data_IF_775938309707
#
_entry.id   IF_775938309707
#
_cell.length_a   1.000
_cell.length_b   1.000
_cell.length_c   1.000
_cell.angle_alpha   90.00
_cell.angle_beta   90.00
_cell.angle_gamma   90.00
#
_symmetry.space_group_name_H-M   'P 1'
#
loop_
_entity.id
_entity.type
_entity.pdbx_description
1 polymer ?
#
# COMPACT_ATOMS: atom_id res chain seq x y z
N UNK A 1 -12.40 24.74 -13.91
CA UNK A 1 -11.52 23.72 -13.59
C UNK A 1 -11.10 22.98 -12.31
N UNK A 2 -11.72 21.89 -12.65
CA UNK A 2 -11.57 20.41 -10.85
C UNK A 2 -10.46 20.79 -10.28
N UNK A 3 -10.44 21.58 -9.22
CA UNK A 3 -9.12 20.68 -8.48
C UNK A 3 -9.28 19.55 -8.23
N UNK A 4 -9.03 18.85 -8.44
CA UNK A 4 -9.31 16.96 -8.13
C UNK A 4 -8.03 16.45 -7.35
N UNK A 5 -9.23 16.91 -5.68
CA UNK A 5 -9.05 16.14 -4.72
C UNK A 5 -8.99 14.49 -5.02
N UNK A 6 -7.97 13.87 -4.55
CA UNK A 6 -7.86 12.70 -4.83
C UNK A 6 -8.85 11.76 -3.57
N UNK A 7 -9.61 10.64 -3.57
CA UNK A 7 -10.22 10.21 -2.73
C UNK A 7 -9.39 10.21 -1.51
N UNK A 8 -9.22 10.27 -0.31
CA UNK A 8 -8.96 9.91 1.08
C UNK A 8 -9.46 8.55 1.41
N UNK A 9 -8.77 7.74 1.33
CA UNK A 9 -9.72 6.83 1.68
C UNK A 9 -8.56 5.81 2.93
N UNK A 10 -9.12 5.16 4.11
CA UNK A 10 -8.18 4.86 5.31
C UNK A 10 -8.08 3.31 4.41
N UNK A 11 -6.53 2.61 4.18
CA UNK A 11 -6.40 1.41 3.99
C UNK A 11 -5.59 0.78 4.97
N UNK A 12 -6.37 -0.62 5.46
CA UNK A 12 -5.66 -1.69 6.49
C UNK A 12 -4.62 -2.05 5.85
N UNK A 13 -3.74 -2.25 6.98
CA UNK A 13 -2.51 -2.91 6.80
C UNK A 13 -1.98 -3.25 7.94
N UNK A 14 -2.16 -4.90 8.35
CA UNK A 14 -1.88 -5.39 9.04
C UNK A 14 -0.51 -5.61 9.27
N UNK A 15 0.44 -5.30 8.31
CA UNK A 15 1.99 -5.07 7.78
C UNK A 15 3.36 -4.22 8.97
N UNK A 16 3.49 -4.43 10.16
CA UNK A 16 3.76 -4.12 11.37
C UNK A 16 4.97 -2.90 10.57
N UNK A 17 5.80 -3.81 9.53
CA UNK A 17 7.15 -3.01 9.03
C UNK A 17 6.65 -2.02 7.78
N UNK A 18 5.49 -1.94 7.42
CA UNK A 18 5.10 -1.08 6.66
C UNK A 18 5.65 -0.03 6.71
N UNK A 19 6.03 1.30 5.86
CA UNK A 19 6.66 2.67 6.01
C UNK A 19 5.72 3.56 6.86
N UNK A 20 4.49 2.98 6.27
CA UNK A 20 3.11 4.12 6.87
C UNK A 20 2.25 3.59 7.63
N UNK A 21 2.53 2.06 8.62
CA UNK A 21 1.77 1.44 9.39
C UNK A 21 1.73 2.35 10.63
N UNK A 22 0.56 2.57 10.77
CA UNK A 22 0.21 3.37 12.14
C UNK A 22 -1.27 2.67 13.11
N UNK A 23 -1.61 2.22 14.01
CA UNK A 23 -2.55 1.25 14.32
C UNK A 23 -3.21 0.49 13.50
N UNK A 24 -2.85 -0.38 12.48
CA UNK A 24 -3.38 -1.42 11.47
C UNK A 24 -3.95 -0.64 10.50
N UNK A 25 -3.13 0.61 9.99
CA UNK A 25 -3.66 1.42 8.93
C UNK A 25 -2.51 1.95 8.21
N UNK A 26 -2.52 2.04 7.19
CA UNK A 26 -1.32 2.78 6.12
C UNK A 26 -2.23 4.22 6.15
N UNK A 27 -0.70 5.36 6.05
CA UNK A 27 -1.49 6.14 6.71
C UNK A 27 -0.59 7.28 5.32
N UNK A 28 -0.71 6.43 4.12
CA UNK A 28 0.40 7.44 2.66
C UNK A 28 -1.08 8.16 2.39
N UNK A 29 -0.43 9.60 1.84
CA UNK A 29 -1.14 10.49 0.78
C UNK A 29 -1.34 10.01 -0.35
N UNK A 30 -0.36 8.96 -0.73
CA UNK A 30 -0.53 7.97 -2.50
C UNK A 30 0.11 6.26 -1.88
N UNK A 31 -1.29 5.20 -2.27
CA UNK A 31 -0.11 4.07 -2.25
C UNK A 31 0.21 3.72 -3.93
N UNK A 32 1.08 3.01 -3.75
CA UNK A 32 1.28 2.15 -5.30
C UNK A 32 1.37 0.54 -5.00
N UNK A 33 0.34 -0.13 -5.93
CA UNK A 33 0.12 -1.59 -5.34
C UNK A 33 0.41 -2.40 -6.87
N UNK A 34 1.31 -3.60 -6.23
CA UNK A 34 1.78 -3.96 -7.90
C UNK A 34 1.63 -5.33 -7.67
N UNK A 35 1.76 -6.11 -8.68
CA UNK A 35 1.65 -7.61 -8.69
C UNK A 35 3.08 -8.51 -8.18
N UNK A 36 3.08 -9.11 -7.32
CA UNK A 36 4.11 -10.33 -6.44
C UNK A 36 5.08 -10.28 -7.47
N UNK A 37 4.59 -10.75 -9.25
CA UNK A 37 5.01 -11.25 -9.57
C UNK A 37 4.69 -10.67 -11.13
N UNK A 38 5.79 -10.46 -12.23
CA UNK A 38 5.62 -10.16 -13.81
C UNK A 38 4.29 -10.13 -14.32
N UNK A 39 3.41 -9.20 -14.86
CA UNK A 39 1.99 -9.34 -15.00
C UNK A 39 1.24 -9.24 -14.49
N UNK A 40 -0.01 -9.24 -14.46
CA UNK A 40 -1.75 -9.54 -13.91
C UNK A 40 -1.28 -10.14 -12.32
N UNK A 41 -2.09 -9.43 -11.20
CA UNK A 41 -2.38 -9.53 -10.30
C UNK A 41 -4.02 -10.88 -9.99
N UNK A 42 -3.89 -12.06 -10.01
CA UNK A 42 -4.73 -13.00 -10.21
C UNK A 42 -5.73 -13.39 -9.18
N UNK A 43 -5.13 -13.09 -8.21
CA UNK A 43 -5.43 -13.51 -6.43
C UNK A 43 -5.40 -11.90 -5.75
N UNK A 44 -5.84 -11.70 -4.35
CA UNK A 44 -5.44 -10.54 -3.28
C UNK A 44 -4.07 -10.96 -2.68
N UNK A 45 -3.47 -12.23 -3.27
CA UNK A 45 -3.07 -12.54 -2.31
C UNK A 45 -1.55 -12.33 -3.36
N UNK A 46 -1.65 -12.10 -4.77
CA UNK A 46 -0.84 -11.29 -5.30
C UNK A 46 -0.73 -9.60 -5.56
N UNK A 47 -1.32 -8.76 -5.08
CA UNK A 47 -1.20 -8.00 -4.64
C UNK A 47 -0.31 -7.37 -3.43
N UNK A 48 0.58 -6.51 -4.14
CA UNK A 48 1.41 -5.80 -2.76
C UNK A 48 1.66 -4.49 -3.03
N UNK A 49 1.57 -4.15 -1.56
CA UNK A 49 1.83 -2.26 -1.63
C UNK A 49 3.43 -2.56 -1.97
N UNK A 50 4.20 -1.26 -2.47
CA UNK A 50 5.55 -1.09 -2.72
C UNK A 50 5.90 0.11 -1.33
N UNK A 51 5.40 -0.29 -0.23
CA UNK A 51 5.39 0.36 0.53
C UNK A 51 5.92 -0.63 2.28
N UNK A 52 6.72 -1.52 2.02
CA UNK A 52 7.58 -2.23 2.33
C UNK A 52 9.01 -1.96 2.31
N UNK A 53 9.91 -1.42 3.76
CA UNK A 53 11.20 -1.12 4.05
C UNK A 53 11.40 -2.36 4.62
N UNK A 54 12.39 -3.21 4.20
CA UNK A 54 13.36 -3.99 4.60
C UNK A 54 14.00 -3.82 5.88
N UNK A 55 13.42 -4.19 7.12
CA UNK A 55 14.71 -3.73 8.57
C UNK A 55 15.37 -4.56 8.69
N UNK A 56 17.00 -3.97 8.31
CA UNK A 56 18.04 -4.79 8.36
C UNK A 56 18.45 -5.36 9.57
N UNK A 57 17.95 -6.84 9.94
CA UNK A 57 18.88 -7.54 11.01
C UNK A 57 20.51 -7.43 11.02
#
# INVERSE_FOLDING_TARGET
>A
MQSGAHPKMEVMCHVSNCRFYKNDYCHADKIEVNPKHAGRAHTSDDALCSTFIPQNR
#
